data_IF_779455661505
#
_entry.id   IF_779455661505
#
_cell.length_a   1.000
_cell.length_b   1.000
_cell.length_c   1.000
_cell.angle_alpha   90.00
_cell.angle_beta   90.00
_cell.angle_gamma   90.00
#
_symmetry.space_group_name_H-M   'P 1'
#
loop_
_entity.id
_entity.type
_entity.pdbx_description
1 polymer ?
#
# COMPACT_ATOMS: atom_id res chain seq x y z
N UNK A 1 -25.69 35.97 -16.82
CA UNK A 1 -26.89 35.96 -15.99
C UNK A 1 -26.63 34.58 -15.08
N UNK A 2 -27.25 34.43 -13.81
CA UNK A 2 -27.00 33.58 -13.10
C UNK A 2 -28.08 32.25 -13.34
N UNK A 3 -27.42 30.73 -13.27
CA UNK A 3 -28.32 29.60 -13.19
C UNK A 3 -27.21 28.18 -12.41
N UNK A 4 -27.42 28.06 -11.22
CA UNK A 4 -26.62 26.91 -10.46
C UNK A 4 -27.74 26.15 -10.16
N UNK A 5 -28.21 24.76 -10.77
CA UNK A 5 -29.25 24.29 -9.69
C UNK A 5 -29.35 23.65 -8.83
N UNK A 6 -29.38 23.86 -7.51
CA UNK A 6 -28.69 23.51 -6.22
C UNK A 6 -29.92 22.28 -5.79
N UNK A 7 -29.69 20.98 -5.51
CA UNK A 7 -30.49 19.51 -5.14
C UNK A 7 -30.56 19.70 -3.22
N UNK A 8 -31.43 20.20 -3.14
CA UNK A 8 -31.69 20.10 -1.48
C UNK A 8 -31.89 18.59 -0.86
N UNK A 9 -31.10 18.13 -0.55
CA UNK A 9 -31.45 16.57 0.57
C UNK A 9 -32.07 17.11 2.11
N UNK A 10 -33.25 16.14 2.08
CA UNK A 10 -33.45 16.51 3.48
C UNK A 10 -33.23 15.30 4.29
N UNK A 11 -32.82 15.74 5.41
CA UNK A 11 -32.17 15.07 6.87
C UNK A 11 -33.56 14.77 7.87
N UNK A 12 -33.73 13.66 8.17
CA UNK A 12 -34.94 13.22 9.05
C UNK A 12 -34.10 13.34 11.10
N UNK A 13 -33.98 14.12 11.09
CA UNK A 13 -33.76 14.70 13.23
C UNK A 13 -34.72 13.52 13.68
N UNK A 14 -34.74 12.47 14.41
CA UNK A 14 -35.19 11.51 15.22
C UNK A 14 -34.50 12.08 16.37
N UNK A 15 -36.14 12.65 17.30
CA UNK A 15 -35.25 12.79 19.09
C UNK A 15 -35.64 11.96 19.66
N UNK A 16 -35.22 11.38 20.48
CA UNK A 16 -35.26 10.63 21.85
C UNK A 16 -35.43 11.50 23.17
N UNK A 17 -36.42 11.34 23.99
CA UNK A 17 -35.49 12.28 25.01
C UNK A 17 -36.63 10.87 26.39
N UNK A 18 -36.63 11.97 28.03
CA UNK A 18 -37.27 11.43 28.88
C UNK A 18 -36.49 10.18 29.28
N UNK A 19 -36.15 10.48 30.83
CA UNK A 19 -36.86 11.13 31.54
C UNK A 19 -35.84 11.12 33.19
N UNK A 20 -36.22 11.73 33.75
CA UNK A 20 -35.41 11.94 35.02
C UNK A 20 -36.52 11.97 36.59
N UNK A 21 -35.93 11.35 37.70
CA UNK A 21 -37.41 11.17 38.66
C UNK A 21 -36.55 11.22 39.90
N UNK A 22 -37.06 12.26 40.93
CA UNK A 22 -36.64 12.62 41.91
C UNK A 22 -37.30 11.59 43.58
N UNK A 23 -36.74 11.57 44.48
CA UNK A 23 -37.14 11.81 46.03
C UNK A 23 -35.80 11.27 46.55
N UNK A 24 -35.37 11.77 47.98
CA UNK A 24 -36.27 12.81 49.21
C UNK A 24 -34.89 13.16 49.79
N UNK A 25 -34.94 14.36 50.04
CA UNK A 25 -34.56 14.99 51.71
C UNK A 25 -35.00 13.91 52.79
N UNK A 26 -34.37 14.78 53.79
CA UNK A 26 -33.28 16.05 54.56
C UNK A 26 -32.16 15.96 55.65
N UNK A 27 -31.44 16.44 55.86
CA UNK A 27 -30.90 16.58 57.56
C UNK A 27 -29.61 17.64 57.48
N UNK A 28 -30.35 18.68 58.79
CA UNK A 28 -29.79 19.35 59.83
C UNK A 28 -28.00 19.66 59.51
N UNK A 29 -27.41 21.02 59.57
CA UNK A 29 -26.82 22.61 60.24
C UNK A 29 -25.83 21.98 60.95
N UNK A 30 -24.53 22.85 61.04
CA UNK A 30 -23.73 23.56 61.53
C UNK A 30 -22.65 22.96 61.97
N UNK A 31 -21.40 23.70 62.46
CA UNK A 31 -20.84 24.97 63.02
C UNK A 31 -19.49 25.51 62.48
N UNK A 32 -19.07 26.86 63.02
CA UNK A 32 -17.66 27.78 62.99
C UNK A 32 -16.76 27.54 63.42
N UNK A 33 -15.54 27.52 63.19
CA UNK A 33 -14.53 28.57 64.04
C UNK A 33 -13.30 28.96 63.03
N UNK A 34 -12.61 30.19 63.67
CA UNK A 34 -11.44 30.49 62.47
C UNK A 34 -10.13 30.51 63.38
N UNK A 35 -9.28 31.47 62.95
CA UNK A 35 -8.12 31.23 63.64
C UNK A 35 -6.99 30.64 63.50
N UNK A 36 -5.56 30.90 62.72
CA UNK A 36 -4.39 31.59 62.97
C UNK A 36 -3.12 32.09 63.73
N UNK A 37 -2.40 31.83 63.19
CA UNK A 37 -1.28 33.37 64.03
C UNK A 37 0.60 32.58 63.31
N UNK A 38 1.11 33.52 63.13
CA UNK A 38 2.33 33.13 62.60
C UNK A 38 3.75 33.17 63.59
N UNK A 39 5.06 33.04 63.37
CA UNK A 39 5.97 33.99 62.35
C UNK A 39 7.19 33.48 62.39
N UNK A 40 8.14 33.81 61.99
CA UNK A 40 9.11 33.13 60.10
C UNK A 40 10.41 33.00 60.97
N UNK A 41 11.58 32.73 59.97
CA UNK A 41 12.92 33.32 59.24
C UNK A 41 14.12 31.92 59.49
N UNK A 42 15.06 31.86 59.12
CA UNK A 42 15.78 32.94 58.62
C UNK A 42 15.87 32.85 56.85
N UNK A 43 16.68 33.56 56.11
CA UNK A 43 17.55 33.57 54.64
C UNK A 43 18.93 33.11 54.84
N UNK A 44 19.60 32.51 54.26
CA UNK A 44 20.40 32.60 53.89
C UNK A 44 20.97 32.68 52.08
N UNK A 45 22.12 33.09 51.58
CA UNK A 45 21.99 33.13 49.89
C UNK A 45 23.04 32.22 49.18
N UNK A 46 22.83 32.11 47.81
CA UNK A 46 24.36 32.10 47.32
C UNK A 46 23.45 31.95 45.62
N UNK A 47 24.40 32.47 44.64
CA UNK A 47 23.85 32.54 43.41
C UNK A 47 24.76 31.67 42.41
N UNK A 48 24.06 31.64 41.34
CA UNK A 48 24.65 30.59 40.26
C UNK A 48 23.62 31.19 39.35
N UNK A 49 23.85 32.30 38.19
CA UNK A 49 23.35 32.44 36.95
C UNK A 49 23.86 31.55 35.83
N UNK A 50 23.46 30.71 35.16
CA UNK A 50 23.59 30.04 34.24
C UNK A 50 23.02 30.88 32.94
N UNK A 51 23.45 31.53 32.21
CA UNK A 51 23.04 32.24 30.78
C UNK A 51 22.78 30.55 29.69
N UNK A 52 21.58 30.02 29.92
CA UNK A 52 21.42 28.85 28.98
C UNK A 52 20.97 29.55 27.62
N UNK A 53 21.50 29.37 26.52
CA UNK A 53 21.28 29.99 25.67
C UNK A 53 20.32 29.26 24.78
N UNK A 54 18.88 30.30 24.36
CA UNK A 54 17.71 29.66 23.76
C UNK A 54 18.09 28.94 22.80
N UNK A 55 18.01 27.92 22.57
CA UNK A 55 18.04 27.00 21.31
C UNK A 55 16.51 27.17 20.64
N UNK A 56 16.92 27.94 19.56
CA UNK A 56 15.39 28.31 18.97
C UNK A 56 14.85 27.04 18.30
N UNK A 57 14.03 26.51 18.74
CA UNK A 57 13.75 25.01 18.48
C UNK A 57 12.41 25.62 17.07
N UNK A 58 13.02 25.31 15.86
CA UNK A 58 11.99 25.46 15.25
C UNK A 58 11.38 24.31 15.05
N UNK A 59 9.84 24.84 15.50
CA UNK A 59 8.65 23.98 15.14
C UNK A 59 8.72 22.52 14.45
N UNK A 60 8.65 21.11 15.34
CA UNK A 60 8.41 20.08 14.93
C UNK A 60 6.71 20.09 14.12
N UNK A 61 6.65 20.07 12.99
CA UNK A 61 4.85 19.86 12.43
C UNK A 61 4.36 18.70 13.15
N UNK A 62 4.19 19.43 14.19
CA UNK A 62 3.28 18.45 15.30
C UNK A 62 1.95 18.27 14.81
N UNK A 63 2.41 16.39 14.30
CA UNK A 63 1.44 15.20 13.86
C UNK A 63 0.33 14.85 14.70
N UNK A 64 -0.59 16.14 14.62
CA UNK A 64 -2.11 15.21 15.91
C UNK A 64 -2.38 14.06 15.51
N UNK A 65 -3.26 13.47 15.91
CA UNK A 65 -3.81 12.14 15.61
C UNK A 65 -5.37 12.52 16.38
N UNK A 66 -6.41 13.02 15.89
CA UNK A 66 -7.56 13.25 16.63
C UNK A 66 -8.41 12.25 15.83
N UNK A 67 -9.05 11.57 16.94
CA UNK A 67 -10.77 10.09 16.49
C UNK A 67 -11.26 11.05 16.22
N UNK A 68 -11.73 10.98 14.93
CA UNK A 68 -12.90 11.29 14.00
C UNK A 68 -12.90 10.98 12.86
N UNK A 69 -13.38 11.04 11.97
CA UNK A 69 -13.63 10.68 10.54
C UNK A 69 -13.37 12.32 9.63
N UNK A 70 -13.04 13.41 10.25
CA UNK A 70 -12.93 14.17 9.21
C UNK A 70 -10.93 14.89 10.10
N UNK A 71 -10.20 14.33 10.01
CA UNK A 71 -8.92 15.15 10.25
C UNK A 71 -8.22 13.73 9.24
N UNK A 72 -7.39 14.61 8.02
CA UNK A 72 -6.47 14.54 6.98
C UNK A 72 -5.77 15.20 7.10
N UNK A 73 -4.71 15.46 8.26
CA UNK A 73 -3.25 16.01 7.99
C UNK A 73 -2.40 15.63 7.28
N UNK A 74 -1.82 16.83 6.15
CA UNK A 74 -1.72 16.76 4.71
C UNK A 74 0.17 15.91 4.77
N UNK A 75 -0.05 15.32 5.33
CA UNK A 75 1.21 13.96 4.71
C UNK A 75 0.80 13.18 4.29
N UNK A 76 0.29 14.04 3.03
CA UNK A 76 0.58 13.56 1.30
C UNK A 76 1.70 12.12 1.62
N UNK A 77 1.20 10.98 1.34
CA UNK A 77 2.56 9.87 0.99
C UNK A 77 2.40 9.90 -0.64
N UNK A 78 3.96 9.60 -1.05
CA UNK A 78 3.76 9.40 -2.22
C UNK A 78 4.44 7.78 -3.29
N UNK A 79 4.21 7.12 -1.87
CA UNK A 79 4.96 6.07 -1.66
C UNK A 79 4.50 4.90 -0.54
N UNK A 80 4.67 3.58 -0.36
CA UNK A 80 4.81 3.09 1.02
C UNK A 80 5.86 3.24 1.58
N UNK A 81 7.17 3.30 0.25
CA UNK A 81 8.14 4.40 0.97
C UNK A 81 8.27 5.23 1.78
N UNK A 82 7.56 6.32 1.12
CA UNK A 82 7.60 7.82 1.62
C UNK A 82 6.48 7.73 3.27
N UNK A 83 5.92 6.59 3.59
CA UNK A 83 5.27 6.13 4.58
C UNK A 83 6.31 5.88 4.96
N UNK A 84 6.90 5.02 5.40
CA UNK A 84 7.56 4.57 6.03
C UNK A 84 9.12 5.12 6.61
N UNK A 85 9.48 6.20 5.99
CA UNK A 85 10.72 6.97 6.28
C UNK A 85 9.82 8.04 6.94
N UNK A 86 8.62 8.43 7.31
CA UNK A 86 7.71 9.45 8.20
C UNK A 86 7.50 8.40 9.18
N UNK A 87 7.37 7.43 8.97
CA UNK A 87 6.55 6.59 10.25
C UNK A 87 7.48 5.06 10.24
N UNK A 88 8.47 5.17 10.45
CA UNK A 88 9.17 3.89 11.11
C UNK A 88 8.36 3.02 11.46
N UNK A 89 7.44 2.98 12.30
CA UNK A 89 7.00 1.87 13.01
C UNK A 89 5.54 1.44 12.47
N UNK A 90 5.20 2.21 10.89
CA UNK A 90 3.98 1.50 10.36
C UNK A 90 3.60 0.33 9.98
N UNK A 91 2.50 0.15 10.30
CA UNK A 91 2.43 -1.44 10.27
C UNK A 91 1.86 -1.69 8.52
N UNK A 92 1.67 -2.94 8.05
CA UNK A 92 1.53 -3.24 6.74
C UNK A 92 -0.18 -3.19 6.54
N UNK A 93 -1.12 -2.57 5.70
CA UNK A 93 -2.20 -2.27 5.69
C UNK A 93 -2.79 -0.85 4.28
N UNK A 94 -3.82 -0.62 4.33
CA UNK A 94 -3.93 0.14 3.24
C UNK A 94 -3.66 1.49 3.55
N UNK A 95 -3.40 1.97 2.83
CA UNK A 95 -2.52 3.30 3.03
C UNK A 95 -3.05 4.89 1.81
N UNK A 96 -3.74 5.96 2.38
CA UNK A 96 -4.26 6.78 0.77
C UNK A 96 -2.64 7.24 0.30
N UNK A 97 -2.38 7.02 -0.76
CA UNK A 97 -1.36 7.82 -1.21
C UNK A 97 -1.76 8.78 -2.45
N UNK A 98 -1.20 9.85 -2.86
CA UNK A 98 -0.90 10.70 -3.92
C UNK A 98 -0.09 10.41 -5.24
N UNK A 99 -0.47 10.99 -6.09
CA UNK A 99 0.46 11.19 -7.50
C UNK A 99 -0.15 12.59 -7.86
N UNK A 100 0.83 12.91 -9.04
CA UNK A 100 0.46 14.15 -10.05
C UNK A 100 0.34 13.26 -11.33
N UNK A 101 -0.81 14.00 -11.92
CA UNK A 101 -1.31 13.53 -13.30
C UNK A 101 -0.13 14.20 -14.28
N UNK A 102 -1.32 14.18 -15.67
CA UNK A 102 -0.43 14.47 -16.83
C UNK A 102 -0.07 16.16 -16.85
N UNK A 103 -1.57 16.72 -15.81
CA UNK A 103 -1.37 18.45 -15.90
C UNK A 103 -0.93 18.98 -14.68
N UNK A 104 -0.58 17.62 -14.21
CA UNK A 104 0.60 18.14 -12.65
C UNK A 104 -0.92 18.58 -11.06
N UNK A 105 -2.10 18.12 -11.52
CA UNK A 105 -3.02 18.39 -10.41
C UNK A 105 -2.66 16.87 -9.78
N UNK A 106 -2.80 17.13 -7.87
CA UNK A 106 -2.55 16.10 -7.14
C UNK A 106 -3.69 15.26 -6.96
N UNK A 107 -3.70 13.91 -7.48
CA UNK A 107 -4.45 12.85 -7.33
C UNK A 107 -4.25 12.03 -6.48
N UNK A 108 -5.16 11.27 -5.69
CA UNK A 108 -5.14 10.28 -4.71
C UNK A 108 -5.81 9.34 -4.79
N UNK A 109 -5.00 8.13 -4.35
CA UNK A 109 -5.74 6.41 -4.45
C UNK A 109 -5.18 5.87 -3.41
N UNK A 110 -5.98 5.03 -3.00
CA UNK A 110 -5.08 3.44 -1.38
C UNK A 110 -4.88 2.83 -2.56
N UNK A 111 -3.53 2.57 -1.53
CA UNK A 111 -2.60 1.51 -2.13
C UNK A 111 -2.94 0.62 -0.93
N UNK A 112 -2.21 -1.00 -0.94
CA UNK A 112 -2.06 -1.94 0.02
C UNK A 112 0.06 -1.35 -0.17
N UNK A 113 0.50 -1.43 1.57
CA UNK A 113 1.46 -1.51 1.94
C UNK A 113 2.04 -2.68 2.74
N UNK A 114 2.85 -2.98 2.35
CA UNK A 114 3.61 -3.89 2.71
C UNK A 114 4.85 -3.58 3.53
N UNK A 115 5.01 -2.91 4.90
CA UNK A 115 5.79 -2.51 5.77
C UNK A 115 6.89 -3.73 6.37
N UNK A 116 6.63 -4.98 6.30
CA UNK A 116 7.06 -6.01 6.82
C UNK A 116 8.14 -6.49 6.07
N UNK A 117 7.79 -7.38 4.78
CA UNK A 117 8.67 -8.31 4.56
C UNK A 117 9.74 -7.46 3.39
N UNK A 118 10.82 -8.40 3.51
CA UNK A 118 12.23 -7.60 2.77
C UNK A 118 12.55 -5.98 2.90
N UNK A 119 12.68 -5.30 4.13
CA UNK A 119 12.94 -4.05 4.63
C UNK A 119 11.58 -3.02 4.59
N UNK A 120 10.06 -3.22 3.71
CA UNK A 120 9.37 -2.53 3.81
C UNK A 120 8.95 -1.45 3.17
N UNK A 121 8.07 -0.62 2.95
CA UNK A 121 7.64 0.13 2.13
C UNK A 121 7.30 0.33 0.53
N UNK A 122 7.10 -1.24 0.41
CA UNK A 122 6.23 -1.92 -1.01
C UNK A 122 5.38 -1.52 -0.98
N UNK A 123 4.71 -0.77 -2.43
CA UNK A 123 3.73 -0.64 -2.66
C UNK A 123 3.22 -1.70 -3.83
N UNK A 124 1.69 -2.23 -3.37
CA UNK A 124 1.22 -3.15 -4.12
C UNK A 124 0.78 -2.62 -5.58
N UNK A 125 1.21 -2.99 -6.85
CA UNK A 125 1.00 -2.67 -8.31
C UNK A 125 0.26 -3.95 -9.05
N UNK A 126 0.07 -4.83 -8.76
CA UNK A 126 -0.39 -6.43 -9.26
C UNK A 126 -1.06 -7.34 -8.17
N UNK A 127 -1.91 -7.64 -7.96
CA UNK A 127 -2.21 -9.01 -7.33
C UNK A 127 -3.22 -10.04 -8.19
N UNK A 128 -3.03 -10.95 -8.30
CA UNK A 128 -3.82 -12.40 -9.13
C UNK A 128 -3.54 -13.40 -7.91
N UNK A 129 -4.69 -13.51 -7.57
CA UNK A 129 -4.97 -14.31 -6.74
C UNK A 129 -6.43 -15.84 -7.19
N UNK A 130 -5.77 -16.61 -8.49
CA UNK A 130 -6.67 -17.82 -9.55
C UNK A 130 -6.62 -18.93 -8.60
N UNK A 131 -8.04 -19.40 -9.38
CA UNK A 131 -8.51 -20.49 -9.54
C UNK A 131 -8.25 -21.32 -10.25
N UNK A 132 -7.40 -22.70 -9.85
CA UNK A 132 -7.38 -23.49 -11.12
C UNK A 132 -8.44 -23.72 -12.01
N UNK A 133 -8.54 -24.28 -13.20
CA UNK A 133 -9.58 -24.44 -14.38
C UNK A 133 -10.52 -23.38 -14.01
N UNK A 134 -10.31 -22.22 -14.13
CA UNK A 134 -11.16 -21.18 -14.63
C UNK A 134 -9.89 -19.91 -15.60
N UNK A 135 -10.75 -19.32 -16.31
CA UNK A 135 -9.77 -18.31 -17.02
C UNK A 135 -10.40 -17.00 -17.31
N UNK A 136 -10.33 -16.26 -15.95
CA UNK A 136 -11.15 -15.00 -15.66
C UNK A 136 -10.82 -13.87 -16.83
N UNK A 137 -11.13 -13.01 -17.15
CA UNK A 137 -10.74 -11.92 -17.86
C UNK A 137 -9.52 -10.93 -16.47
N UNK A 138 -8.64 -10.38 -17.14
CA UNK A 138 -7.47 -9.73 -16.55
C UNK A 138 -8.61 -8.12 -16.24
N UNK A 139 -7.91 -7.59 -15.24
CA UNK A 139 -8.30 -5.87 -14.87
C UNK A 139 -7.27 -5.47 -14.73
N UNK A 140 -6.88 -4.34 -15.87
CA UNK A 140 -6.29 -3.31 -16.18
C UNK A 140 -7.08 -1.96 -15.58
N UNK A 141 -6.37 -1.51 -14.33
CA UNK A 141 -6.22 -0.48 -13.03
C UNK A 141 -6.03 0.92 -14.04
N UNK A 142 -6.36 2.03 -13.62
CA UNK A 142 -5.86 3.46 -14.54
C UNK A 142 -6.14 4.74 -13.35
N UNK A 143 -7.14 4.19 -12.77
CA UNK A 143 -7.91 4.96 -11.35
C UNK A 143 -7.06 4.35 -9.99
N UNK A 144 -6.80 3.39 -9.87
CA UNK A 144 -6.66 2.87 -8.66
C UNK A 144 -5.65 1.45 -8.72
N UNK A 145 -5.16 1.31 -7.35
CA UNK A 145 -4.48 -0.25 -7.17
C UNK A 145 -5.06 -1.21 -6.79
N UNK A 146 -4.34 -2.68 -6.80
CA UNK A 146 -5.16 -3.56 -6.32
C UNK A 146 -4.75 -3.82 -5.25
N UNK A 147 -5.34 -4.44 -4.13
CA UNK A 147 -5.42 -4.60 -2.63
C UNK A 147 -4.78 -6.33 -2.08
N UNK A 148 -4.19 -6.37 -1.28
CA UNK A 148 -4.00 -7.85 -0.71
C UNK A 148 -5.62 -7.75 0.13
N UNK A 149 -6.20 -8.96 0.11
CA UNK A 149 -6.74 -9.53 0.75
C UNK A 149 -6.38 -11.54 0.78
N UNK A 150 -7.09 -12.32 0.41
CA UNK A 150 -5.99 -13.84 0.35
C UNK A 150 -4.65 -13.70 0.19
N UNK A 151 -4.15 -15.09 0.70
CA UNK A 151 -2.14 -15.91 0.45
C UNK A 151 -2.65 -17.40 -0.16
N UNK A 152 -3.60 -17.48 -0.09
CA UNK A 152 -3.87 -19.16 0.33
C UNK A 152 -3.94 -19.85 -1.38
N UNK A 153 -3.61 -20.51 -1.37
CA UNK A 153 -4.04 -21.86 -3.55
C UNK A 153 -5.37 -22.33 -3.17
N UNK A 154 -6.04 -22.35 -4.12
CA UNK A 154 -7.19 -22.72 -3.46
C UNK A 154 -8.34 -21.71 -3.90
N UNK A 155 -8.08 -20.74 -3.45
CA UNK A 155 -8.86 -19.56 -3.14
C UNK A 155 -8.99 -18.23 -4.60
N UNK A 156 -10.10 -17.57 -5.02
CA UNK A 156 -10.39 -16.67 -6.02
C UNK A 156 -10.71 -15.69 -5.58
N UNK A 157 -10.14 -14.57 -6.29
CA UNK A 157 -10.11 -13.15 -6.32
C UNK A 157 -10.76 -12.46 -7.30
N UNK A 158 -11.22 -13.01 -8.61
CA UNK A 158 -11.92 -13.06 -9.75
C UNK A 158 -12.89 -11.07 -9.51
N UNK A 159 -12.83 -10.38 -10.26
CA UNK A 159 -13.76 -9.24 -10.13
C UNK A 159 -13.98 -8.68 -8.56
N UNK A 160 -13.16 -8.84 -7.97
CA UNK A 160 -12.65 -7.82 -7.03
C UNK A 160 -11.93 -7.01 -6.96
N UNK A 161 -11.84 -6.10 -6.06
CA UNK A 161 -10.86 -5.05 -5.81
C UNK A 161 -9.56 -5.40 -5.37
N UNK A 162 -9.59 -6.85 -5.02
CA UNK A 162 -8.05 -7.66 -4.58
C UNK A 162 -7.43 -7.80 -6.44
N UNK A 163 -7.97 -7.80 -7.37
CA UNK A 163 -8.02 -8.50 -8.18
C UNK A 163 -7.60 -7.40 -9.47
N UNK A 164 -6.41 -7.59 -10.19
CA UNK A 164 -6.05 -6.82 -11.14
C UNK A 164 -4.11 -6.24 -11.45
N UNK A 165 -4.05 -5.34 -12.18
CA UNK A 165 -3.15 -4.96 -12.07
C UNK A 165 -2.59 -3.22 -12.32
N UNK A 166 -2.20 -2.35 -12.28
CA UNK A 166 -1.61 -1.31 -12.58
C UNK A 166 -1.77 -1.08 -13.96
N UNK A 167 -2.14 0.15 -14.85
CA UNK A 167 -1.67 0.43 -15.98
C UNK A 167 -0.32 1.05 -16.22
N UNK A 168 0.51 0.87 -17.13
CA UNK A 168 1.55 1.73 -17.43
C UNK A 168 1.79 3.46 -17.05
N UNK A 169 0.44 3.44 -17.72
CA UNK A 169 0.08 5.28 -17.49
C UNK A 169 -0.11 5.50 -16.28
N UNK A 170 -0.79 4.79 -15.71
CA UNK A 170 -0.77 5.24 -14.07
C UNK A 170 0.34 4.64 -13.30
N UNK A 171 1.23 3.90 -13.77
CA UNK A 171 2.18 3.40 -12.84
C UNK A 171 3.40 4.47 -13.29
N UNK A 172 3.45 5.27 -14.53
CA UNK A 172 4.45 5.97 -14.97
C UNK A 172 4.33 7.70 -14.03
N UNK A 173 3.14 7.53 -13.27
CA UNK A 173 3.24 8.80 -12.21
C UNK A 173 4.14 8.54 -11.09
N UNK A 174 4.72 7.31 -10.66
CA UNK A 174 5.00 6.79 -9.56
C UNK A 174 6.59 7.40 -9.74
N UNK A 175 7.19 7.57 -8.84
CA UNK A 175 8.77 7.78 -8.92
C UNK A 175 9.17 6.51 -7.85
N UNK A 176 9.90 5.40 -8.33
CA UNK A 176 10.43 3.74 -7.84
C UNK A 176 11.78 3.73 -8.63
N UNK A 177 12.57 2.94 -7.41
CA UNK A 177 13.99 2.20 -7.68
C UNK A 177 13.92 0.82 -7.90
N UNK A 178 13.10 0.24 -7.38
CA UNK A 178 13.06 -0.97 -7.11
C UNK A 178 11.29 -1.74 -7.87
N UNK A 179 11.66 -3.00 -8.31
CA UNK A 179 10.65 -3.51 -8.49
C UNK A 179 10.57 -5.28 -7.70
N UNK A 180 9.66 -5.30 -6.87
CA UNK A 180 9.31 -6.67 -6.21
C UNK A 180 8.52 -7.62 -6.87
N UNK A 181 9.22 -9.09 -6.87
CA UNK A 181 8.24 -9.59 -7.74
C UNK A 181 7.57 -11.44 -6.84
N UNK A 182 6.67 -11.60 -6.65
CA UNK A 182 6.14 -12.67 -5.97
C UNK A 182 5.27 -13.64 -6.86
N UNK A 183 5.67 -15.04 -6.93
CA UNK A 183 4.56 -15.74 -7.87
C UNK A 183 5.06 -17.26 -6.69
N UNK A 184 3.63 -17.69 -7.15
CA UNK A 184 3.59 -19.09 -5.99
C UNK A 184 2.18 -20.31 -7.34
N UNK A 185 2.38 -21.58 -7.41
CA UNK A 185 1.74 -22.25 -8.26
C UNK A 185 1.20 -23.47 -7.11
N UNK A 186 0.18 -24.43 -7.25
CA UNK A 186 -0.02 -25.78 -6.99
C UNK A 186 1.19 -26.80 -7.82
N UNK A 187 1.35 -26.75 -8.76
CA UNK A 187 2.13 -27.27 -9.94
C UNK A 187 3.34 -28.08 -9.50
N UNK A 188 4.03 -26.58 -8.49
CA UNK A 188 5.30 -27.28 -7.51
C UNK A 188 5.14 -26.52 -6.78
N UNK A 189 6.21 -26.90 -5.82
CA UNK A 189 6.82 -26.55 -4.37
C UNK A 189 7.78 -24.98 -4.65
N UNK A 190 8.27 -24.44 -5.20
CA UNK A 190 9.05 -23.36 -5.83
C UNK A 190 8.22 -21.97 -5.42
N UNK A 191 8.55 -20.64 -4.82
CA UNK A 191 8.19 -19.87 -5.07
C UNK A 191 9.22 -18.74 -5.80
N UNK A 192 8.45 -17.96 -6.35
CA UNK A 192 9.16 -16.79 -6.85
C UNK A 192 9.18 -15.66 -5.86
N UNK A 193 10.35 -15.28 -5.41
CA UNK A 193 10.18 -14.38 -4.51
C UNK A 193 11.76 -13.23 -4.85
N UNK A 194 11.50 -12.56 -5.87
CA UNK A 194 12.78 -11.61 -5.64
C UNK A 194 12.77 -9.95 -5.78
N UNK A 195 13.65 -9.36 -5.64
CA UNK A 195 13.56 -7.79 -6.49
C UNK A 195 14.50 -7.31 -7.67
N UNK A 196 14.38 -6.60 -8.25
CA UNK A 196 15.10 -5.50 -9.00
C UNK A 196 15.24 -4.12 -9.58
N UNK A 197 16.32 -3.71 -9.46
CA UNK A 197 16.50 -2.89 -9.76
C UNK A 197 17.10 -2.04 -11.22
N UNK A 198 17.26 -2.90 -11.76
CA UNK A 198 17.44 -3.10 -13.76
C UNK A 198 16.45 -2.30 -14.26
N UNK A 199 16.97 -0.94 -14.85
CA UNK A 199 16.61 0.26 -15.35
C UNK A 199 15.67 -0.18 -16.92
N UNK A 200 15.81 -1.70 -17.49
CA UNK A 200 14.83 -1.91 -18.64
C UNK A 200 13.56 -2.54 -18.13
N UNK A 201 13.75 -2.97 -16.73
CA UNK A 201 12.77 -3.50 -16.34
C UNK A 201 11.96 -2.51 -15.46
N UNK A 202 12.50 -1.48 -15.05
CA UNK A 202 11.60 -0.73 -14.35
C UNK A 202 10.66 0.53 -15.58
N UNK A 203 11.47 0.78 -16.62
CA UNK A 203 11.13 1.04 -17.95
C UNK A 203 10.09 0.25 -18.24
N UNK A 204 10.10 -1.24 -18.49
CA UNK A 204 8.96 -1.68 -19.33
C UNK A 204 7.96 -2.20 -18.20
N UNK A 205 8.08 -1.79 -17.05
CA UNK A 205 6.41 -1.25 -16.39
C UNK A 205 5.96 0.12 -16.45
N UNK A 206 6.77 0.86 -16.26
CA UNK A 206 6.71 1.94 -16.86
C UNK A 206 6.00 2.67 -18.38
N UNK A 207 6.18 2.01 -19.14
CA UNK A 207 6.04 2.31 -20.68
C UNK A 207 5.17 1.38 -21.21
N UNK A 208 5.29 -0.18 -20.64
CA UNK A 208 4.36 -0.74 -21.39
C UNK A 208 5.15 -1.98 -22.50
N UNK A 209 6.49 -1.06 -23.02
CA UNK A 209 7.54 -1.24 -24.13
C UNK A 209 8.90 -1.32 -23.47
N UNK A 210 9.45 -2.54 -24.27
CA UNK A 210 10.38 -2.75 -23.81
C UNK A 210 10.88 -4.27 -23.46
N UNK A 211 11.29 -4.98 -22.63
CA UNK A 211 11.63 -6.06 -21.48
C UNK A 211 12.00 -5.85 -20.84
N UNK A 212 12.53 -7.07 -19.75
CA UNK A 212 13.36 -6.76 -18.24
C UNK A 212 14.50 -7.93 -19.04
N UNK A 213 14.68 -7.79 -19.92
CA UNK A 213 16.05 -8.52 -20.40
C UNK A 213 17.51 -7.61 -19.97
N UNK A 214 17.97 -8.73 -18.82
CA UNK A 214 19.17 -8.80 -18.41
C UNK A 214 18.69 -8.95 -17.02
N UNK A 215 17.46 -9.10 -16.32
CA UNK A 215 16.65 -9.48 -15.15
C UNK A 215 17.58 -10.73 -14.49
N UNK A 216 17.92 -11.92 -15.32
CA UNK A 216 18.96 -12.95 -14.58
C UNK A 216 20.09 -12.82 -14.77
N UNK A 217 20.82 -11.69 -14.91
CA UNK A 217 21.85 -10.87 -14.02
C UNK A 217 21.83 -9.96 -13.11
N UNK A 218 20.55 -9.49 -13.07
CA UNK A 218 20.56 -8.05 -12.06
C UNK A 218 19.53 -8.33 -11.39
N UNK A 219 19.67 -9.32 -10.44
CA UNK A 219 18.30 -9.68 -9.55
C UNK A 219 19.34 -9.97 -8.28
N UNK A 220 17.75 -9.56 -6.87
CA UNK A 220 18.24 -9.85 -5.49
C UNK A 220 17.45 -10.91 -5.33
N UNK A 221 18.06 -12.33 -4.79
CA UNK A 221 16.80 -13.25 -4.28
C UNK A 221 16.55 -12.81 -3.04
N UNK A 222 15.24 -12.99 -2.55
CA UNK A 222 14.46 -12.45 -1.64
C UNK A 222 14.22 -13.38 -0.74
N UNK A 223 13.70 -13.57 0.71
CA UNK A 223 13.64 -14.53 1.59
C UNK A 223 12.25 -15.92 1.33
N UNK A 224 12.51 -16.82 0.89
CA UNK A 224 11.86 -18.12 0.00
C UNK A 224 11.74 -18.37 -1.20
N UNK A 225 12.96 -17.64 -1.76
CA UNK A 225 13.13 -17.56 -3.25
C UNK A 225 13.98 -19.24 -3.55
N UNK A 226 13.17 -19.92 -4.31
CA UNK A 226 13.42 -21.32 -4.83
C UNK A 226 13.45 -22.00 -6.05
N UNK A 227 12.69 -20.67 -7.13
CA UNK A 227 12.68 -21.01 -8.63
C UNK A 227 14.06 -20.72 -9.25
N UNK A 228 13.72 -21.31 -10.85
CA UNK A 228 14.08 -21.18 -11.59
C UNK A 228 14.69 -19.61 -12.24
N UNK A 229 13.60 -18.79 -12.21
CA UNK A 229 13.35 -17.62 -12.52
C UNK A 229 14.06 -16.86 -11.46
N UNK A 230 14.11 -15.30 -11.68
CA UNK A 230 14.73 -14.69 -13.06
C UNK A 230 15.81 -15.21 -13.39
N UNK A 231 16.83 -16.65 -12.88
CA UNK A 231 18.24 -16.89 -13.23
C UNK A 231 18.15 -17.40 -14.44
N UNK A 232 16.98 -18.35 -15.18
CA UNK A 232 16.60 -18.68 -16.01
C UNK A 232 15.96 -18.16 -16.99
N UNK A 233 15.79 -16.18 -17.06
CA UNK A 233 15.58 -15.66 -18.21
C UNK A 233 15.98 -16.32 -19.76
N UNK A 234 15.74 -16.54 -20.18
CA UNK A 234 15.98 -16.14 -21.76
C UNK A 234 16.18 -14.92 -22.83
N UNK A 235 14.78 -14.49 -22.50
CA UNK A 235 13.89 -13.12 -23.29
C UNK A 235 12.40 -13.22 -22.80
N UNK A 236 12.32 -12.59 -22.38
CA UNK A 236 11.27 -11.70 -21.64
C UNK A 236 10.22 -10.97 -23.25
N UNK A 237 8.95 -11.42 -23.03
CA UNK A 237 8.23 -10.85 -24.24
C UNK A 237 8.97 -8.70 -24.87
N UNK A 238 8.30 -8.34 -25.44
CA UNK A 238 8.41 -7.34 -26.29
C UNK A 238 7.33 -6.34 -25.66
N UNK A 239 7.19 -5.44 -26.36
CA UNK A 239 5.69 -4.02 -26.45
C UNK A 239 4.61 -5.10 -26.20
N UNK A 240 3.70 -4.96 -24.97
CA UNK A 240 2.95 -5.57 -25.16
C UNK A 240 1.73 -4.50 -24.11
N UNK A 241 1.91 -3.37 -24.06
CA UNK A 241 1.39 -2.51 -23.58
C UNK A 241 0.59 -2.52 -22.13
N UNK A 242 -0.34 -2.19 -21.97
CA UNK A 242 -1.30 -2.64 -20.49
C UNK A 242 -0.47 -3.97 -19.88
N UNK A 243 -0.56 -4.89 -21.16
CA UNK A 243 -0.17 -6.63 -20.70
C UNK A 243 1.13 -6.72 -20.22
N UNK A 244 1.92 -5.81 -20.48
CA UNK A 244 3.30 -6.24 -20.11
C UNK A 244 4.11 -7.18 -19.15
N UNK A 245 3.11 -6.43 -17.91
CA UNK A 245 3.43 -7.07 -16.87
C UNK A 245 2.50 -8.93 -16.60
N UNK A 246 1.50 -8.79 -17.27
CA UNK A 246 0.86 -9.72 -17.54
C UNK A 246 1.02 -10.98 -18.57
N UNK A 247 1.48 -10.36 -19.65
CA UNK A 247 2.27 -11.49 -20.89
C UNK A 247 3.16 -11.62 -21.04
N UNK A 248 3.44 -13.39 -20.17
CA UNK A 248 4.94 -14.04 -20.33
C UNK A 248 6.30 -12.79 -20.13
N UNK A 249 6.27 -12.19 -19.30
CA UNK A 249 7.36 -11.60 -19.16
C UNK A 249 8.43 -12.32 -18.30
N UNK A 250 9.33 -13.09 -18.85
CA UNK A 250 10.63 -13.81 -18.65
C UNK A 250 10.85 -15.31 -18.98
N UNK A 251 10.32 -15.11 -20.01
CA UNK A 251 10.39 -16.86 -21.02
C UNK A 251 11.93 -17.51 -20.87
N UNK A 252 11.82 -18.63 -20.52
CA UNK A 252 13.05 -19.25 -20.94
C UNK A 252 13.40 -20.41 -21.86
N UNK A 253 13.99 -21.01 -21.99
CA UNK A 253 14.33 -22.18 -23.73
C UNK A 253 15.12 -23.33 -22.82
N UNK A 254 15.11 -24.61 -23.18
CA UNK A 254 14.99 -26.11 -23.48
C UNK A 254 13.80 -25.67 -22.38
N UNK A 255 12.24 -25.31 -22.41
CA UNK A 255 11.16 -25.78 -22.23
C UNK A 255 10.51 -25.74 -20.92
N UNK A 256 10.67 -25.03 -19.82
CA UNK A 256 10.32 -24.62 -18.95
C UNK A 256 10.37 -23.53 -17.98
N UNK A 257 10.46 -22.31 -18.76
CA UNK A 257 10.57 -20.79 -17.63
C UNK A 257 9.66 -20.00 -18.23
N UNK A 258 8.72 -19.15 -17.34
CA UNK A 258 8.18 -18.28 -18.16
C UNK A 258 7.51 -17.09 -16.93
N UNK A 259 6.37 -16.24 -16.78
CA UNK A 259 5.50 -15.69 -15.92
C UNK A 259 4.62 -14.82 -16.17
N UNK A 260 3.53 -15.64 -16.41
CA UNK A 260 2.55 -15.56 -17.34
C UNK A 260 0.86 -15.25 -16.19
N UNK A 261 0.00 -14.84 -17.01
CA UNK A 261 -1.21 -14.34 -16.09
C UNK A 261 -2.10 -14.07 -17.11
N UNK A 262 -2.79 -15.42 -17.90
CA UNK A 262 -3.48 -15.53 -18.97
C UNK A 262 -4.05 -14.88 -20.26
N UNK A 263 -2.85 -15.20 -21.09
CA UNK A 263 -2.36 -14.12 -22.17
C UNK A 263 -2.95 -14.38 -23.27
N UNK A 264 -4.47 -13.30 -23.07
CA UNK A 264 -5.08 -12.63 -24.45
C UNK A 264 -6.60 -13.42 -24.27
N UNK A 265 -7.09 -13.32 -25.53
CA UNK A 265 -8.96 -13.64 -25.96
C UNK A 265 -8.61 -14.73 -25.86
N UNK A 266 -7.56 -15.65 -26.52
CA UNK A 266 -7.74 -16.73 -26.77
C UNK A 266 -6.12 -18.10 -26.69
N UNK A 267 -5.88 -17.48 -24.71
CA UNK A 267 -4.79 -18.24 -24.45
C UNK A 267 -5.48 -18.20 -23.00
N UNK A 268 -4.90 -19.57 -21.55
CA UNK A 268 -5.29 -19.89 -20.74
C UNK A 268 -4.12 -19.97 -19.63
N UNK A 269 -2.84 -19.40 -20.00
CA UNK A 269 -1.32 -19.42 -19.26
C UNK A 269 -1.73 -18.44 -17.94
N UNK A 270 -1.98 -19.59 -17.08
CA UNK A 270 -2.20 -19.32 -15.83
C UNK A 270 -0.59 -19.97 -15.15
N UNK A 271 0.27 -19.90 -14.69
CA UNK A 271 1.52 -19.99 -15.29
C UNK A 271 2.49 -19.56 -14.10
N UNK A 272 3.58 -20.73 -13.07
CA UNK A 272 4.53 -19.92 -12.58
C UNK A 272 5.53 -20.57 -12.54
N UNK A 273 6.63 -20.48 -12.85
CA UNK A 273 7.96 -21.04 -12.63
C UNK A 273 7.78 -22.50 -13.35
N UNK A 274 6.79 -23.24 -14.14
CA UNK A 274 6.82 -24.29 -15.08
C UNK A 274 6.08 -23.97 -16.04
N UNK A 275 6.25 -23.92 -17.34
CA UNK A 275 5.50 -23.77 -18.45
C UNK A 275 4.39 -24.38 -18.68
N UNK A 276 3.49 -24.47 -18.06
CA UNK A 276 2.38 -25.80 -18.52
C UNK A 276 1.27 -25.83 -19.62
N UNK A 277 1.09 -24.09 -20.26
CA UNK A 277 0.07 -24.32 -21.60
C UNK A 277 -1.30 -24.28 -21.28
N UNK A 278 -1.83 -24.38 -19.75
CA UNK A 278 -2.86 -24.33 -19.21
C UNK A 278 -3.23 -23.64 -18.30
N UNK A 279 -4.72 -24.03 -17.80
CA UNK A 279 -5.02 -22.72 -16.94
C UNK A 279 -5.29 -23.84 -15.18
N UNK A 280 -5.01 -25.25 -15.47
CA UNK A 280 -5.72 -26.31 -14.35
C UNK A 280 -5.17 -25.90 -12.58
N UNK A 281 -3.94 -25.29 -12.80
CA UNK A 281 -3.15 -24.55 -11.35
C UNK A 281 -3.59 -23.57 -10.72
N UNK A 282 -3.63 -23.47 -9.68
CA UNK A 282 -4.15 -22.30 -8.37
C UNK A 282 -2.92 -21.52 -8.74
N UNK A 283 -2.94 -20.00 -8.85
CA UNK A 283 -1.88 -19.23 -8.82
C UNK A 283 -1.86 -18.25 -8.13
N UNK A 284 -1.01 -17.25 -7.78
CA UNK A 284 -0.84 -16.27 -6.57
C UNK A 284 0.29 -15.67 -7.28
N UNK A 285 0.36 -14.24 -8.04
CA UNK A 285 1.33 -13.68 -8.94
C UNK A 285 0.80 -12.49 -8.01
N UNK A 286 2.02 -11.49 -7.42
CA UNK A 286 1.68 -10.12 -6.90
C UNK A 286 3.30 -9.20 -7.64
N UNK A 287 3.03 -7.99 -7.94
CA UNK A 287 4.11 -7.05 -8.15
C UNK A 287 3.80 -6.09 -6.49
N UNK A 288 5.04 -5.21 -6.15
CA UNK A 288 5.05 -3.74 -6.09
C UNK A 288 6.50 -3.01 -6.30
N UNK A 289 6.36 -2.04 -6.18
CA UNK A 289 7.22 -1.07 -6.31
C UNK A 289 7.61 -0.27 -4.98
N UNK A 290 9.10 0.41 -5.26
CA UNK A 290 9.95 0.65 -3.71
C UNK A 290 10.70 1.83 -4.29
#
# INVERSE_FOLDING_TARGET
MYSKNMIYFVLFLASLGCQAENQDEPGFTSLNTESTVTVPGPLNQDAVSQEEAAVEIIQEEVYEVIPGSEQVAYLAFSSCLDVQEKIAEAPSGVYRLFYQDELGEQQFLDAYCDMTEEGGGWTMILNYVHQGATNPPLTTRTDSMPMLNSSQLGDDEQNSAFWGHIAPSLLSMFNFTELRFFCRTNDHNRVLHFKTDLATCLDYGRKGAGSCNGVEGSFIALTGHTTNLPGLNTGGDGERLDRALTETTFRGNNNLSHWSIGSSLDSNDWECDNDPDNEMFHTIHRMWFR
#
